data_IF_301367196251
#
_entry.id   IF_301367196251
#
_cell.length_a   1.000
_cell.length_b   1.000
_cell.length_c   1.000
_cell.angle_alpha   90.00
_cell.angle_beta   90.00
_cell.angle_gamma   90.00
#
_symmetry.space_group_name_H-M   'P 1'
#
loop_
_entity.id
_entity.type
_entity.pdbx_description
1 polymer ?
#
# COMPACT_ATOMS: atom_id res chain seq x y z
N UNK A 1 -8.42 -4.49 -5.03
CA UNK A 1 -7.82 -5.60 -3.58
C UNK A 1 -7.03 -6.61 -4.10
N UNK A 2 -6.18 -6.60 -3.21
CA UNK A 2 -5.37 -7.73 -3.28
C UNK A 2 -6.32 -8.75 -2.27
N UNK A 3 -6.78 -9.86 -3.40
CA UNK A 3 -7.49 -11.17 -2.92
C UNK A 3 -6.15 -12.18 -2.56
N UNK A 4 -4.99 -12.54 -2.83
CA UNK A 4 -4.09 -12.99 -1.83
C UNK A 4 -4.40 -13.38 -0.36
N UNK A 5 -3.61 -11.27 -0.51
CA UNK A 5 -3.80 -10.99 1.05
C UNK A 5 -5.03 -11.42 2.02
N UNK A 6 -6.32 -11.32 1.32
CA UNK A 6 -7.27 -11.34 1.73
C UNK A 6 -8.07 -12.46 2.27
N UNK A 7 -7.26 -13.79 1.17
CA UNK A 7 -6.77 -15.12 1.88
C UNK A 7 -6.60 -15.81 3.38
N UNK A 8 -5.27 -14.81 3.34
CA UNK A 8 -4.29 -14.93 4.05
C UNK A 8 -5.07 -14.80 5.61
N UNK A 9 -5.91 -13.99 5.41
CA UNK A 9 -6.85 -13.46 6.50
C UNK A 9 -7.70 -14.53 7.39
N UNK A 10 -8.26 -15.75 6.23
CA UNK A 10 -9.01 -16.75 6.26
C UNK A 10 -8.37 -17.86 6.12
N UNK A 11 -7.36 -18.36 6.50
CA UNK A 11 -6.08 -19.00 6.96
C UNK A 11 -6.08 -19.87 5.61
N UNK A 12 -6.42 -18.97 4.48
CA UNK A 12 -6.58 -20.13 2.88
C UNK A 12 -5.06 -19.49 2.17
N UNK A 13 -4.97 -20.63 2.08
CA UNK A 13 -3.00 -20.14 1.30
C UNK A 13 -2.74 -20.47 -0.17
N UNK A 14 -2.28 -19.66 -1.20
CA UNK A 14 -2.36 -20.20 -2.02
C UNK A 14 -2.65 -18.66 -3.26
N UNK A 15 -1.79 -18.76 -4.78
CA UNK A 15 -2.04 -17.30 -5.38
C UNK A 15 -3.17 -17.33 -5.91
N UNK A 16 -4.08 -16.51 -6.19
CA UNK A 16 -5.17 -15.76 -6.88
C UNK A 16 -4.57 -15.57 -8.19
N UNK A 17 -5.43 -15.60 -9.12
CA UNK A 17 -6.59 -16.80 -8.52
C UNK A 17 -6.67 -17.98 -8.61
N UNK A 18 -5.68 -18.75 -8.36
CA UNK A 18 -5.39 -20.33 -8.64
C UNK A 18 -5.99 -21.05 -7.00
N UNK A 19 -5.95 -19.86 -6.68
CA UNK A 19 -6.60 -20.91 -4.93
C UNK A 19 -8.07 -21.43 -5.07
N UNK A 20 -8.45 -20.52 -5.81
CA UNK A 20 -10.04 -20.76 -6.22
C UNK A 20 -10.23 -22.37 -7.00
N UNK A 21 -9.43 -23.06 -7.27
CA UNK A 21 -9.52 -24.33 -7.82
C UNK A 21 -8.68 -24.95 -7.33
N UNK A 22 -7.91 -24.81 -6.44
CA UNK A 22 -7.09 -25.65 -5.16
C UNK A 22 -7.85 -27.17 -4.93
N UNK A 23 -7.18 -28.11 -4.69
CA UNK A 23 -7.95 -29.47 -4.71
C UNK A 23 -8.35 -29.01 -3.42
N UNK A 24 -7.37 -28.44 -1.97
CA UNK A 24 -7.59 -28.80 -0.94
C UNK A 24 -8.63 -27.33 -0.61
N UNK A 25 -8.45 -26.56 -0.71
CA UNK A 25 -8.79 -25.20 -0.57
C UNK A 25 -9.82 -24.70 -1.07
N UNK A 26 -9.65 -25.11 -2.07
CA UNK A 26 -10.47 -24.17 -3.69
C UNK A 26 -11.88 -24.01 -3.29
N UNK A 27 -12.70 -24.95 -2.47
CA UNK A 27 -14.23 -24.74 -2.24
C UNK A 27 -14.04 -24.30 -1.11
N UNK A 28 -13.63 -23.95 -0.35
CA UNK A 28 -13.42 -22.85 0.84
C UNK A 28 -13.72 -21.51 0.54
N UNK A 29 -12.46 -21.77 -0.67
CA UNK A 29 -12.16 -20.10 -0.89
C UNK A 29 -13.11 -19.54 -2.10
N UNK A 30 -13.26 -20.40 -2.86
CA UNK A 30 -14.53 -19.94 -3.83
C UNK A 30 -15.95 -19.22 -2.89
N UNK A 31 -16.16 -20.23 -1.49
CA UNK A 31 -17.60 -19.50 -1.04
C UNK A 31 -17.01 -18.40 -0.63
N UNK A 32 -15.61 -18.18 0.04
CA UNK A 32 -15.82 -17.26 1.08
C UNK A 32 -15.32 -15.79 -0.17
N UNK A 33 -14.32 -15.95 -1.02
CA UNK A 33 -14.71 -14.98 -2.57
C UNK A 33 -15.78 -14.68 -2.26
N UNK A 34 -16.92 -15.80 -3.18
CA UNK A 34 -18.37 -14.88 -3.51
C UNK A 34 -18.73 -14.20 -2.21
N UNK A 35 -19.09 -14.79 -0.89
CA UNK A 35 -19.36 -13.98 0.05
C UNK A 35 -18.50 -12.92 0.45
N UNK A 36 -17.51 -12.46 0.52
CA UNK A 36 -16.35 -11.31 0.10
C UNK A 36 -17.33 -10.30 -0.98
N UNK A 37 -17.69 -11.19 -2.48
CA UNK A 37 -17.86 -10.28 -3.62
C UNK A 37 -19.32 -9.38 -3.20
N UNK A 38 -20.50 -10.52 -2.95
CA UNK A 38 -21.73 -9.69 -2.12
C UNK A 38 -21.63 -8.62 -1.64
N UNK A 39 -20.47 -9.33 -0.30
CA UNK A 39 -20.51 -7.73 0.99
C UNK A 39 -20.15 -6.42 0.25
N UNK A 40 -19.03 -6.82 -0.31
CA UNK A 40 -18.50 -5.41 -1.24
C UNK A 40 -19.44 -4.67 -2.00
N UNK A 41 -19.77 -5.38 -2.70
CA UNK A 41 -21.86 -4.66 -3.42
C UNK A 41 -22.37 -4.09 -2.31
N UNK A 42 -22.76 -4.94 -1.43
CA UNK A 42 -23.38 -4.26 -0.20
C UNK A 42 -22.76 -3.00 0.36
N UNK A 43 -21.93 -2.58 0.51
CA UNK A 43 -20.69 -1.49 1.13
C UNK A 43 -20.77 -0.44 0.07
N UNK A 44 -20.43 -0.86 -1.06
CA UNK A 44 -20.32 0.28 -2.07
C UNK A 44 -21.73 0.88 -2.45
N UNK A 45 -23.02 0.10 -2.81
CA UNK A 45 -24.32 0.60 -2.92
C UNK A 45 -25.02 1.10 -1.79
N UNK A 46 -24.64 0.34 -0.16
CA UNK A 46 -25.03 1.40 1.13
C UNK A 46 -24.27 2.17 1.05
N UNK A 47 -22.82 2.77 0.28
CA UNK A 47 -22.09 3.90 0.88
C UNK A 47 -22.45 3.55 2.82
N UNK A 48 -21.68 2.02 3.11
CA UNK A 48 -21.30 1.64 4.29
C UNK A 48 -20.18 2.90 5.12
N UNK A 49 -19.02 2.50 4.40
CA UNK A 49 -17.83 3.01 4.63
C UNK A 49 -17.15 4.75 3.92
N UNK A 50 -16.49 5.57 4.24
CA UNK A 50 -16.06 6.56 3.44
C UNK A 50 -14.79 6.53 3.53
N UNK A 51 -14.12 7.14 2.55
CA UNK A 51 -12.45 7.03 2.56
C UNK A 51 -12.03 8.12 2.53
N UNK A 52 -11.00 8.87 3.02
CA UNK A 52 -10.47 10.33 2.91
C UNK A 52 -8.92 10.10 2.31
N UNK A 53 -8.65 10.98 1.64
CA UNK A 53 -6.66 10.89 1.39
C UNK A 53 -6.33 12.16 1.15
N UNK A 54 -5.28 12.42 1.70
CA UNK A 54 -4.22 13.74 1.42
C UNK A 54 -3.20 12.99 0.55
N UNK A 55 -2.88 14.41 -0.18
CA UNK A 55 -1.57 14.33 -0.40
C UNK A 55 -0.68 15.40 -0.65
N UNK A 56 0.54 15.60 -0.45
CA UNK A 56 1.42 16.30 -0.84
C UNK A 56 2.90 16.46 -1.17
N UNK A 57 3.16 17.35 -2.10
CA UNK A 57 4.40 17.66 -2.43
C UNK A 57 5.53 18.48 -2.08
N UNK A 58 6.58 18.41 -1.82
CA UNK A 58 7.44 18.79 -0.92
C UNK A 58 8.57 19.40 -1.95
N UNK A 59 9.70 20.08 -1.97
CA UNK A 59 10.45 20.55 -2.28
C UNK A 59 11.34 19.75 -1.47
N UNK A 60 12.18 18.71 -2.21
CA UNK A 60 13.24 18.30 -1.46
C UNK A 60 14.98 17.84 -2.10
N UNK A 61 15.93 17.26 -1.36
CA UNK A 61 16.79 16.76 -2.18
C UNK A 61 17.61 15.70 -1.16
N UNK A 62 18.13 14.70 -1.92
CA UNK A 62 19.21 13.73 -1.03
C UNK A 62 20.10 14.66 -0.37
N UNK A 63 20.33 14.89 1.15
CA UNK A 63 21.46 15.59 1.71
C UNK A 63 22.57 14.55 2.33
N UNK A 64 22.53 13.47 1.97
CA UNK A 64 23.52 12.19 2.47
C UNK A 64 23.28 11.30 1.66
N UNK A 65 23.98 10.01 2.16
CA UNK A 65 23.32 8.76 1.54
C UNK A 65 22.21 8.38 1.70
N UNK A 66 21.49 8.51 2.39
CA UNK A 66 20.64 7.87 3.01
C UNK A 66 19.33 8.74 3.35
N UNK A 67 19.58 9.96 3.76
CA UNK A 67 18.85 11.19 4.41
C UNK A 67 18.02 11.79 3.39
N UNK A 68 17.01 12.69 3.20
CA UNK A 68 16.54 13.25 2.51
C UNK A 68 15.90 14.70 3.15
N UNK A 69 16.58 15.51 2.93
CA UNK A 69 16.26 16.49 3.67
C UNK A 69 14.85 17.59 2.51
N UNK A 70 13.56 17.79 3.43
CA UNK A 70 12.52 18.31 2.71
C UNK A 70 12.77 19.64 3.30
N UNK A 71 12.07 20.74 2.22
CA UNK A 71 12.62 21.93 2.23
C UNK A 71 10.87 22.58 2.85
N UNK A 72 10.84 24.13 3.27
CA UNK A 72 10.23 24.71 3.29
C UNK A 72 9.20 25.38 2.74
N UNK A 73 10.01 25.75 1.35
CA UNK A 73 9.37 25.92 -0.13
C UNK A 73 10.52 25.89 -1.23
N UNK A 74 10.26 26.10 -2.47
CA UNK A 74 10.48 26.00 -3.26
C UNK A 74 12.47 27.09 -3.53
N UNK A 75 12.31 27.64 -2.84
CA UNK A 75 13.97 28.36 -2.36
C UNK A 75 14.64 27.81 -1.84
N UNK A 76 14.16 26.65 -1.32
CA UNK A 76 15.48 25.24 -0.54
C UNK A 76 16.53 25.69 0.33
N UNK A 77 16.35 27.25 0.68
CA UNK A 77 16.92 27.95 1.60
C UNK A 77 16.54 27.29 3.05
N UNK A 78 15.86 26.83 3.44
CA UNK A 78 15.42 26.05 4.79
C UNK A 78 14.94 24.89 4.69
N UNK A 79 15.48 24.08 5.52
CA UNK A 79 15.27 22.54 5.70
C UNK A 79 14.27 22.89 6.74
N UNK A 80 12.86 22.08 6.38
CA UNK A 80 11.90 21.89 7.60
C UNK A 80 11.90 20.86 8.06
N UNK A 81 12.11 19.61 7.51
CA UNK A 81 12.21 18.28 8.24
C UNK A 81 13.11 17.46 7.47
N UNK A 82 14.74 16.52 7.98
CA UNK A 82 14.81 15.55 7.41
C UNK A 82 14.85 14.52 7.46
N UNK A 83 13.93 13.63 6.72
CA UNK A 83 13.67 12.06 6.40
C UNK A 83 14.78 11.25 6.65
N UNK A 84 15.47 10.39 7.36
CA UNK A 84 16.22 9.90 7.58
C UNK A 84 15.79 8.11 7.59
N UNK A 85 16.28 7.97 5.97
CA UNK A 85 16.23 6.86 5.47
C UNK A 85 16.98 5.41 5.98
N UNK A 86 16.74 4.21 5.92
CA UNK A 86 17.33 2.91 6.06
C UNK A 86 17.13 2.35 4.70
N UNK A 87 18.86 1.90 4.67
CA UNK A 87 19.15 1.17 3.95
C UNK A 87 18.72 -0.09 3.82
N UNK A 88 18.76 -0.96 2.86
CA UNK A 88 18.60 -2.36 2.89
C UNK A 88 19.55 -2.76 3.65
N UNK A 89 19.37 -3.79 4.31
CA UNK A 89 19.96 -4.32 5.47
C UNK A 89 20.72 -6.06 4.95
N UNK A 90 19.31 -6.50 4.62
CA UNK A 90 19.84 -8.12 3.53
C UNK A 90 20.38 -8.12 2.91
N UNK A 91 21.25 -9.19 3.18
CA UNK A 91 22.53 -9.78 2.05
C UNK A 91 21.92 -10.19 0.75
N UNK A 92 22.94 -9.79 -0.36
CA UNK A 92 22.26 -10.15 -1.80
C UNK A 92 23.09 -10.87 -1.90
N UNK A 93 22.62 -11.34 -2.70
CA UNK A 93 23.24 -12.83 -3.81
C UNK A 93 23.32 -12.23 -5.03
N UNK A 94 24.48 -12.69 -5.80
CA UNK A 94 25.07 -12.09 -6.88
C UNK A 94 24.50 -11.96 -8.05
N UNK A 95 24.29 -11.94 -8.98
CA UNK A 95 23.71 -12.00 -10.56
C UNK A 95 24.56 -11.72 -11.27
N UNK A 96 24.21 -12.67 -12.19
CA UNK A 96 24.81 -13.18 -13.65
C UNK A 96 25.08 -11.35 -14.13
N UNK A 97 26.20 -10.40 -14.67
CA UNK A 97 25.98 -9.30 -15.20
C UNK A 97 26.10 -9.77 -16.31
N UNK A 98 26.22 -8.71 -17.30
CA UNK A 98 25.94 -8.55 -18.57
C UNK A 98 27.55 -9.29 -19.43
N UNK A 99 28.36 -9.26 -18.78
CA UNK A 99 29.72 -10.00 -19.36
C UNK A 99 29.99 -11.25 -18.65
N UNK A 100 28.76 -12.07 -17.87
CA UNK A 100 28.75 -13.11 -17.41
C UNK A 100 29.73 -13.71 -16.04
N UNK A 101 29.65 -12.08 -15.60
CA UNK A 101 30.51 -12.01 -14.26
C UNK A 101 29.99 -12.03 -12.73
N UNK A 102 29.75 -12.48 -11.73
CA UNK A 102 29.00 -12.60 -11.04
C UNK A 102 28.72 -10.24 -10.49
N UNK A 103 27.90 -10.06 -10.58
CA UNK A 103 27.91 -8.57 -9.89
C UNK A 103 26.66 -8.46 -8.70
N UNK A 104 27.09 -7.94 -7.68
CA UNK A 104 26.41 -7.82 -6.43
C UNK A 104 25.21 -6.31 -6.56
N UNK A 105 24.41 -6.76 -6.51
CA UNK A 105 22.91 -6.32 -6.29
C UNK A 105 23.53 -4.80 -5.34
N UNK A 106 23.15 -3.46 -5.22
CA UNK A 106 23.21 -2.86 -4.58
C UNK A 106 22.45 -2.68 -3.18
N UNK A 107 22.51 -2.22 -1.80
CA UNK A 107 21.47 -2.61 -1.12
C UNK A 107 20.72 -1.05 -1.94
N UNK A 108 19.44 -0.53 -1.21
CA UNK A 108 18.42 0.39 -1.86
C UNK A 108 18.18 0.65 -0.57
N UNK A 109 18.02 2.60 -0.89
CA UNK A 109 17.45 3.25 0.02
C UNK A 109 16.15 4.52 -0.56
N UNK A 110 15.34 4.83 0.23
CA UNK A 110 14.83 6.02 -0.89
C UNK A 110 15.23 6.81 -1.61
N UNK A 111 16.25 7.28 -0.47
CA UNK A 111 17.20 8.61 -1.20
C UNK A 111 17.77 8.33 -2.43
N UNK A 112 18.31 7.14 -3.12
CA UNK A 112 18.35 6.96 -4.29
C UNK A 112 17.75 7.19 -5.62
N UNK A 113 16.54 7.54 -5.30
CA UNK A 113 15.50 7.87 -6.10
C UNK A 113 14.76 9.29 -5.88
N UNK A 114 15.94 10.61 -4.94
CA UNK A 114 16.06 11.71 -5.24
C UNK A 114 17.28 12.27 -5.35
N UNK A 115 17.14 13.65 -6.50
CA UNK A 115 18.49 13.90 -6.44
C UNK A 115 19.06 14.70 -5.90
N UNK A 116 20.29 14.66 -5.68
CA UNK A 116 21.29 14.85 -4.49
C UNK A 116 21.19 16.03 -4.45
N UNK A 117 21.89 16.76 -3.33
CA UNK A 117 21.88 18.52 -3.13
C UNK A 117 22.58 19.03 -3.63
N UNK A 118 23.03 20.13 -4.46
CA UNK A 118 23.29 20.70 -5.66
C UNK A 118 23.48 20.51 -7.06
N UNK A 119 22.72 19.05 -7.26
CA UNK A 119 22.57 19.16 -8.51
C UNK A 119 21.31 19.66 -9.41
N UNK A 120 20.00 19.28 -9.40
CA UNK A 120 18.79 19.58 -9.47
C UNK A 120 17.60 19.70 -8.85
N UNK A 121 16.86 20.39 -8.80
CA UNK A 121 15.57 20.31 -8.05
C UNK A 121 14.68 19.18 -8.51
N UNK A 122 14.42 18.36 -6.78
CA UNK A 122 13.27 17.63 -7.17
C UNK A 122 12.61 17.43 -5.74
N UNK A 123 11.23 16.96 -5.59
CA UNK A 123 10.30 16.71 -5.26
C UNK A 123 10.04 15.15 -4.51
N UNK A 124 9.81 15.50 -3.06
CA UNK A 124 9.07 14.22 -2.66
C UNK A 124 7.19 14.49 -2.54
N UNK A 125 6.80 13.12 -2.83
CA UNK A 125 5.04 13.02 -3.14
C UNK A 125 5.05 12.16 -1.87
N UNK A 126 4.24 12.91 -0.56
CA UNK A 126 3.82 11.65 0.42
C UNK A 126 1.99 12.19 0.13
N UNK A 127 1.77 10.95 1.00
CA UNK A 127 0.20 10.62 0.93
C UNK A 127 -0.54 10.04 2.07
N UNK A 128 -1.63 10.33 2.53
CA UNK A 128 -2.32 9.21 3.75
C UNK A 128 -3.64 9.38 3.17
N UNK A 129 -3.84 7.91 3.49
CA UNK A 129 -5.39 7.61 3.30
C UNK A 129 -5.69 6.70 4.41
N UNK A 130 -7.37 7.15 4.10
CA UNK A 130 -8.36 6.04 5.10
C UNK A 130 -9.35 5.42 4.35
N UNK A 131 -10.21 4.25 4.52
CA UNK A 131 -11.26 3.60 3.85
C UNK A 131 -12.35 3.18 4.89
N UNK A 132 -12.08 3.43 6.20
CA UNK A 132 -13.12 2.28 6.91
C UNK A 132 -13.88 3.81 7.71
N UNK A 133 -13.82 4.82 7.63
CA UNK A 133 -14.78 5.35 8.31
C UNK A 133 -15.81 5.08 8.33
N UNK A 134 -16.52 4.66 9.62
CA UNK A 134 -17.80 4.04 9.83
C UNK A 134 -17.92 2.83 10.21
N UNK A 135 -16.78 1.87 10.07
CA UNK A 135 -16.80 0.75 10.29
C UNK A 135 -17.14 0.24 11.74
N UNK A 136 -17.14 0.75 12.80
CA UNK A 136 -17.41 0.56 13.91
C UNK A 136 -19.13 0.43 14.08
N UNK A 137 -19.54 1.50 13.30
CA UNK A 137 -21.16 1.69 13.37
C UNK A 137 -21.59 0.55 12.15
N UNK A 138 -20.83 0.01 11.46
CA UNK A 138 -21.60 -1.71 10.73
C UNK A 138 -21.37 -2.66 11.25
N UNK A 139 -19.66 -2.95 11.84
CA UNK A 139 -19.75 -3.62 12.68
C UNK A 139 -20.44 -4.07 14.00
N UNK A 140 -20.70 -3.21 14.70
CA UNK A 140 -22.03 -2.94 15.51
C UNK A 140 -22.83 -3.88 15.39
N UNK A 141 -24.05 -3.48 14.23
CA UNK A 141 -25.04 -4.21 13.84
C UNK A 141 -25.03 -5.67 13.74
N UNK A 142 -23.81 -6.10 12.88
CA UNK A 142 -23.08 -7.71 12.82
C UNK A 142 -23.32 -8.26 14.10
N UNK A 143 -22.77 -7.87 15.09
CA UNK A 143 -22.32 -8.31 16.45
C UNK A 143 -23.92 -8.53 17.19
N UNK A 144 -24.38 -6.82 16.97
CA UNK A 144 -26.08 -7.05 18.04
C UNK A 144 -26.88 -7.94 17.77
N UNK A 145 -26.25 -8.69 16.16
CA UNK A 145 -27.74 -9.42 15.75
C UNK A 145 -26.89 -11.13 15.55
N UNK A 146 -25.79 -10.91 16.42
CA UNK A 146 -24.61 -12.50 16.82
C UNK A 146 -24.29 -13.11 14.86
N UNK A 147 -24.35 -12.04 14.38
CA UNK A 147 -23.58 -12.58 12.98
C UNK A 147 -21.70 -12.30 12.49
N UNK A 148 -21.20 -12.95 13.40
CA UNK A 148 -20.01 -13.01 13.74
C UNK A 148 -19.49 -13.30 12.37
N UNK A 149 -19.50 -14.12 11.46
CA UNK A 149 -19.30 -14.22 10.08
C UNK A 149 -19.15 -13.07 9.09
N UNK A 150 -19.83 -12.17 9.15
CA UNK A 150 -20.36 -11.04 8.47
C UNK A 150 -19.10 -9.86 8.78
N UNK A 151 -19.44 -9.90 10.45
CA UNK A 151 -18.48 -8.56 11.01
C UNK A 151 -17.00 -9.09 10.29
N UNK A 152 -16.43 -10.46 10.58
CA UNK A 152 -15.43 -10.96 10.40
C UNK A 152 -15.26 -10.44 9.18
N UNK A 153 -15.78 -10.84 8.03
CA UNK A 153 -16.03 -10.39 6.58
C UNK A 153 -15.65 -9.01 6.21
N UNK A 154 -16.41 -8.19 6.63
CA UNK A 154 -16.95 -6.60 6.91
C UNK A 154 -15.05 -6.47 7.10
N UNK A 155 -14.65 -6.63 8.31
CA UNK A 155 -13.59 -6.19 9.03
C UNK A 155 -12.19 -6.27 8.08
N UNK A 156 -12.33 -7.55 7.30
CA UNK A 156 -11.11 -8.08 6.48
C UNK A 156 -11.55 -7.30 5.20
N UNK A 157 -12.69 -7.17 4.68
CA UNK A 157 -13.28 -6.00 3.57
C UNK A 157 -12.13 -4.73 3.56
N UNK A 158 -12.62 -3.93 5.12
CA UNK A 158 -12.33 -2.86 5.35
C UNK A 158 -10.98 -2.44 5.28
N UNK A 159 -9.72 -3.24 5.42
CA UNK A 159 -8.70 -3.21 5.76
C UNK A 159 -8.14 -3.43 4.17
N UNK A 160 -8.42 -4.43 3.58
CA UNK A 160 -8.33 -4.42 2.09
C UNK A 160 -8.14 -3.13 0.99
N UNK A 161 -9.73 -2.65 1.53
CA UNK A 161 -10.35 -1.47 1.03
C UNK A 161 -8.88 -0.10 1.16
N UNK A 162 -8.31 -0.20 2.18
CA UNK A 162 -7.61 1.37 2.56
C UNK A 162 -6.45 0.46 1.51
N UNK A 163 -5.68 -0.10 1.70
CA UNK A 163 -4.81 -0.88 0.56
C UNK A 163 -5.09 -0.66 -0.58
N UNK A 164 -6.17 -0.96 -1.57
CA UNK A 164 -6.25 -0.61 -2.54
C UNK A 164 -6.21 0.60 -2.84
N UNK A 165 -7.25 1.67 -2.14
CA UNK A 165 -7.21 3.34 -2.07
C UNK A 165 -5.89 3.98 -1.72
N UNK A 166 -4.85 3.22 -1.21
CA UNK A 166 -3.58 3.99 -1.33
C UNK A 166 -2.51 3.37 -2.75
N UNK A 167 -3.06 2.17 -2.99
CA UNK A 167 -2.45 1.98 -4.78
C UNK A 167 -3.23 3.03 -5.59
N UNK A 168 -4.47 3.29 -5.31
CA UNK A 168 -5.16 4.12 -6.42
C UNK A 168 -4.68 5.33 -6.27
N UNK A 169 -4.44 5.88 -5.15
CA UNK A 169 -4.04 7.31 -5.15
C UNK A 169 -2.65 7.55 -5.48
N UNK A 170 -1.88 6.82 -5.36
CA UNK A 170 -0.30 6.69 -5.29
C UNK A 170 -0.47 6.42 -7.33
N UNK A 171 -1.20 6.00 -7.81
CA UNK A 171 -1.53 5.74 -9.27
C UNK A 171 -1.98 6.97 -9.97
N UNK A 172 -2.51 7.71 -9.35
CA UNK A 172 -3.24 8.87 -9.69
C UNK A 172 -2.19 9.89 -9.48
N UNK A 173 -1.64 9.96 -8.38
CA UNK A 173 -0.51 11.01 -8.29
C UNK A 173 0.01 11.19 -9.29
N UNK A 174 1.11 10.07 -9.73
CA UNK A 174 2.02 9.38 -10.33
C UNK A 174 1.21 9.92 -12.04
N UNK A 175 -0.12 9.54 -12.09
CA UNK A 175 -0.51 9.76 -13.89
C UNK A 175 -1.41 11.38 -13.89
N UNK A 176 -1.38 12.13 -13.22
CA UNK A 176 -2.76 12.88 -13.08
C UNK A 176 -2.45 14.07 -12.17
N UNK A 177 -1.16 13.62 -11.26
CA UNK A 177 -1.45 15.22 -10.21
C UNK A 177 0.07 15.44 -9.74
N UNK A 178 1.33 14.58 -10.37
CA UNK A 178 2.50 15.13 -10.52
C UNK A 178 2.86 15.38 -11.71
N UNK A 179 2.60 14.72 -12.97
CA UNK A 179 2.91 14.45 -14.45
C UNK A 179 3.90 14.16 -14.88
#
# INVERSE_FOLDING_TARGET
IDWATFFQTWELEGPYPAILTDEVVGEQATKVFADAQAMLKKIIEGRWLSANGVIGLYPANTANDDDIALYTDGTRSEVALTWHGLRQQTEKQAIDGPDGKPVMRPSRCLADFVEPQGTAEDYVGMFAVTAGLGIEKKEKQFVDTHDDYSAILFKSLADRLAEAFAECLHHRVRTDLWG
#
